data_IF_938036445972
#
_entry.id   IF_938036445972
#
_cell.length_a   1.000
_cell.length_b   1.000
_cell.length_c   1.000
_cell.angle_alpha   90.00
_cell.angle_beta   90.00
_cell.angle_gamma   90.00
#
_symmetry.space_group_name_H-M   'P 1'
#
loop_
_entity.id
_entity.type
_entity.pdbx_description
1 polymer ?
#
# COMPACT_ATOMS: atom_id res chain seq x y z
N UNK A 1 -7.98 4.07 5.18
CA UNK A 1 -6.97 3.91 4.33
C UNK A 1 -6.28 2.81 4.94
N UNK A 2 -6.39 1.68 4.17
CA UNK A 2 -5.82 0.31 4.55
C UNK A 2 -4.94 -0.46 4.02
N UNK A 3 -3.65 -0.91 3.28
CA UNK A 3 -2.84 -2.08 2.56
C UNK A 3 -2.56 -3.23 3.26
N UNK A 4 -3.26 -4.02 2.23
CA UNK A 4 -2.48 -5.07 2.95
C UNK A 4 -2.13 -5.65 1.58
N UNK A 5 -0.40 -6.47 2.28
CA UNK A 5 0.53 -7.17 1.72
C UNK A 5 0.58 -8.35 1.14
N UNK A 6 0.53 -8.97 0.34
CA UNK A 6 0.02 -10.30 0.34
C UNK A 6 1.71 -11.17 0.28
N UNK A 7 2.28 -12.10 0.92
CA UNK A 7 3.06 -12.59 0.94
C UNK A 7 2.80 -14.27 1.42
N UNK A 8 2.28 -15.56 0.70
CA UNK A 8 2.51 -16.74 1.25
C UNK A 8 3.87 -17.22 0.84
N UNK A 9 4.21 -18.08 1.75
CA UNK A 9 5.20 -18.93 2.21
C UNK A 9 4.68 -19.98 1.87
N UNK A 10 4.83 -20.95 0.55
CA UNK A 10 4.33 -21.97 0.13
C UNK A 10 5.05 -23.32 1.03
N UNK A 11 4.92 -24.33 1.17
CA UNK A 11 5.20 -25.48 2.28
C UNK A 11 6.84 -26.03 1.84
N UNK A 12 7.20 -25.68 0.44
CA UNK A 12 8.75 -25.68 -0.77
C UNK A 12 9.04 -24.61 -0.95
N UNK A 13 10.60 -25.13 -1.26
CA UNK A 13 10.95 -24.60 -1.82
C UNK A 13 11.27 -23.67 -3.44
N UNK A 14 9.91 -23.71 -3.70
CA UNK A 14 9.70 -23.20 -4.99
C UNK A 14 9.45 -22.22 -5.12
N UNK A 15 10.25 -20.59 -5.92
CA UNK A 15 10.37 -19.00 -5.71
C UNK A 15 8.83 -18.98 -4.66
N UNK A 16 8.99 -18.26 -3.77
CA UNK A 16 8.09 -17.49 -3.14
C UNK A 16 6.99 -16.65 -4.11
N UNK A 17 5.85 -16.81 -4.55
CA UNK A 17 4.59 -16.48 -4.95
C UNK A 17 4.96 -14.77 -4.25
N UNK A 18 4.82 -14.07 -5.34
CA UNK A 18 4.48 -12.82 -4.95
C UNK A 18 2.77 -12.62 -5.02
N UNK A 19 2.08 -11.71 -4.53
CA UNK A 19 1.00 -11.56 -4.44
C UNK A 19 0.54 -10.21 -5.05
N UNK A 20 -0.31 -9.86 -5.48
CA UNK A 20 -0.90 -8.42 -5.45
C UNK A 20 -1.26 -7.62 -4.07
N UNK A 21 -1.15 -6.44 -3.92
CA UNK A 21 -1.22 -5.93 -3.10
C UNK A 21 -2.72 -5.39 -2.85
N UNK A 22 -3.52 -5.04 -2.10
CA UNK A 22 -4.93 -4.89 -2.12
C UNK A 22 -5.13 -3.17 -1.43
N UNK A 23 -6.10 -2.59 -1.92
CA UNK A 23 -5.62 -1.46 -1.15
C UNK A 23 -7.20 -1.24 -0.70
N UNK A 24 -7.65 -0.98 0.29
CA UNK A 24 -8.76 -0.49 1.01
C UNK A 24 -9.13 0.74 1.17
N UNK A 25 -10.54 1.00 0.92
CA UNK A 25 -10.40 2.67 1.21
C UNK A 25 -11.77 2.41 2.24
N UNK A 26 -11.71 3.20 3.65
CA UNK A 26 -12.72 3.31 4.25
C UNK A 26 -13.58 4.38 4.28
N UNK A 27 -15.17 3.65 4.32
CA UNK A 27 -15.84 4.59 3.84
C UNK A 27 -16.72 5.48 5.35
N UNK A 28 -16.23 5.27 6.39
CA UNK A 28 -16.53 5.90 7.34
C UNK A 28 -17.56 5.27 8.44
N UNK A 29 -18.06 3.77 7.86
CA UNK A 29 -19.42 3.80 8.77
C UNK A 29 -19.00 2.39 8.92
N UNK A 30 -17.57 1.84 9.36
CA UNK A 30 -16.68 0.58 9.50
C UNK A 30 -16.71 -0.16 8.57
N UNK A 31 -17.09 0.04 6.95
CA UNK A 31 -17.19 -0.58 5.77
C UNK A 31 -15.45 -0.31 4.99
N UNK A 32 -15.46 -1.24 4.41
CA UNK A 32 -14.10 -1.00 3.37
C UNK A 32 -14.73 -1.23 1.89
N UNK A 33 -14.06 -0.63 0.98
CA UNK A 33 -14.19 -0.74 -0.37
C UNK A 33 -12.77 -1.27 -0.70
N UNK A 34 -12.86 -2.25 -1.63
CA UNK A 34 -11.21 -2.23 -2.71
C UNK A 34 -11.28 -1.77 -3.87
N UNK A 35 -10.20 -0.69 -3.88
CA UNK A 35 -10.22 0.28 -4.52
C UNK A 35 -8.67 -0.05 -5.55
N UNK A 36 -8.19 -1.10 -5.43
CA UNK A 36 -6.67 -1.60 -5.89
C UNK A 36 -6.43 -1.31 -6.98
N UNK A 37 -7.72 -1.22 -8.01
CA UNK A 37 -7.80 -1.07 -9.62
C UNK A 37 -7.92 0.27 -9.40
N UNK A 38 -8.98 0.72 -8.93
CA UNK A 38 -8.97 2.46 -9.26
C UNK A 38 -7.53 3.30 -9.18
N UNK A 39 -6.86 2.61 -8.09
CA UNK A 39 -5.49 3.31 -7.47
C UNK A 39 -4.43 3.27 -8.01
N UNK A 40 -4.76 1.80 -9.08
CA UNK A 40 -3.73 1.38 -9.47
C UNK A 40 -2.88 0.58 -9.18
N UNK A 41 -2.45 0.52 -8.06
CA UNK A 41 -1.82 -0.17 -7.16
C UNK A 41 -1.51 -1.83 -7.92
N UNK A 42 -2.25 -2.53 -8.43
CA UNK A 42 -2.03 -3.88 -8.72
C UNK A 42 -0.99 -3.68 -10.14
N UNK A 43 -1.12 -2.24 -10.70
CA UNK A 43 0.15 -2.52 -11.59
C UNK A 43 1.73 -2.83 -11.44
N UNK A 44 1.67 -2.79 -10.05
CA UNK A 44 2.90 -3.11 -9.51
C UNK A 44 3.20 -4.52 -9.23
N UNK A 45 2.11 -5.22 -10.15
CA UNK A 45 2.33 -6.79 -10.30
C UNK A 45 2.29 -7.55 -8.55
N UNK A 46 2.68 -8.97 -8.76
CA UNK A 46 3.04 -9.42 -7.67
C UNK A 46 4.47 -8.80 -7.04
N UNK A 47 3.75 -8.77 -5.60
CA UNK A 47 5.72 -8.38 -5.04
C UNK A 47 5.85 -9.29 -3.80
N UNK A 48 6.55 -9.56 -3.35
CA UNK A 48 7.07 -9.95 -1.97
C UNK A 48 6.83 -8.81 -0.53
N UNK A 49 5.92 -8.44 -0.75
CA UNK A 49 5.47 -7.06 0.57
C UNK A 49 5.93 -7.99 1.84
N UNK A 50 6.72 -7.22 2.69
CA UNK A 50 6.75 -7.33 3.75
C UNK A 50 6.70 -6.50 5.21
N UNK A 51 6.43 -4.98 4.36
CA UNK A 51 6.45 -4.29 5.42
C UNK A 51 5.64 -3.17 4.52
N UNK A 52 5.17 -2.34 5.45
CA UNK A 52 4.73 -0.81 5.07
C UNK A 52 4.69 0.13 6.17
N UNK A 53 5.13 1.47 5.77
CA UNK A 53 5.39 2.10 6.54
C UNK A 53 4.29 3.36 5.81
N UNK A 54 3.54 4.57 6.53
CA UNK A 54 2.69 5.37 6.40
C UNK A 54 3.31 6.84 7.38
N UNK A 55 3.28 8.16 6.15
CA UNK A 55 3.90 9.38 6.71
C UNK A 55 3.83 9.97 5.62
N UNK A 56 3.82 11.51 5.90
CA UNK A 56 3.58 12.45 5.03
C UNK A 56 5.07 12.40 4.62
N UNK A 57 5.57 12.23 3.22
CA UNK A 57 7.12 11.86 3.40
C UNK A 57 7.90 13.53 1.93
N UNK A 58 6.95 14.51 1.85
CA UNK A 58 6.58 15.30 1.27
C UNK A 58 6.70 17.06 1.81
N UNK A 59 6.34 16.37 2.40
CA UNK A 59 5.47 17.92 3.51
C UNK A 59 3.88 18.76 2.80
N UNK A 60 3.47 17.46 2.23
CA UNK A 60 2.27 18.15 1.17
C UNK A 60 0.61 17.95 2.38
N UNK A 61 0.75 17.52 2.99
CA UNK A 61 -0.21 17.17 4.19
C UNK A 61 -1.07 15.87 4.09
N UNK A 62 -0.77 15.25 2.62
CA UNK A 62 -1.18 13.95 2.81
C UNK A 62 -0.33 12.85 3.34
N UNK A 63 -0.79 11.87 3.42
CA UNK A 63 -0.25 10.86 4.10
C UNK A 63 0.03 9.75 2.60
N UNK A 64 1.55 9.56 2.95
CA UNK A 64 2.24 8.83 1.43
C UNK A 64 2.37 7.09 2.23
N UNK A 65 2.49 6.12 1.19
CA UNK A 65 3.21 4.82 1.55
C UNK A 65 4.41 3.85 1.04
N UNK A 66 4.61 3.97 1.87
CA UNK A 66 6.10 2.91 1.39
C UNK A 66 5.58 1.78 1.93
N UNK A 67 6.57 0.38 0.33
CA UNK A 67 5.82 -0.73 0.39
C UNK A 67 7.30 -0.70 0.13
N UNK A 68 7.74 -1.89 1.35
CA UNK A 68 9.17 -2.78 1.52
C UNK A 68 8.40 -3.86 0.72
N UNK A 69 9.70 -4.83 -0.36
CA UNK A 69 9.71 -5.91 -1.04
C UNK A 69 10.98 -6.92 -0.45
N UNK A 70 10.85 -8.06 -0.49
CA UNK A 70 11.86 -8.72 -0.32
C UNK A 70 12.57 -9.18 -1.12
N UNK A 71 14.01 -8.81 -1.42
CA UNK A 71 14.88 -8.78 -2.81
C UNK A 71 14.19 -8.48 -3.97
N UNK A 72 13.28 -7.33 -3.93
CA UNK A 72 12.90 -6.24 -4.90
C UNK A 72 12.64 -5.06 -4.10
N UNK A 73 12.75 -4.35 -4.84
CA UNK A 73 12.63 -2.54 -4.44
C UNK A 73 11.43 -2.09 -3.43
N UNK A 74 12.10 -1.09 -2.84
CA UNK A 74 10.68 -0.77 -2.28
C UNK A 74 9.90 0.26 -2.79
N UNK A 75 8.50 0.65 -2.92
CA UNK A 75 7.59 0.93 -3.91
C UNK A 75 7.12 2.53 -2.91
N UNK A 76 7.10 3.58 -3.34
CA UNK A 76 6.52 4.42 -2.62
C UNK A 76 5.31 5.49 -3.42
N UNK A 77 4.36 4.92 -2.79
CA UNK A 77 2.97 5.65 -2.91
C UNK A 77 2.48 6.95 -2.85
N UNK A 78 2.96 7.89 -3.74
CA UNK A 78 2.89 9.34 -2.99
C UNK A 78 1.22 9.55 -3.59
N UNK A 79 1.10 10.04 -2.05
CA UNK A 79 -1.03 10.42 -2.05
C UNK A 79 -1.03 12.29 -2.53
N UNK A 80 -1.71 12.37 -3.79
CA UNK A 80 -1.97 13.82 -3.87
C UNK A 80 -3.19 14.27 -4.32
N UNK A 81 -4.08 14.43 -3.06
CA UNK A 81 -5.17 14.57 -3.16
C UNK A 81 -5.76 13.71 -2.00
N UNK A 82 -5.82 13.52 -0.82
CA UNK A 82 -6.60 12.90 0.10
C UNK A 82 -6.41 13.70 1.65
N UNK A 83 -6.25 14.38 1.65
CA UNK A 83 -6.02 15.58 3.42
C UNK A 83 -6.33 17.17 2.98
N UNK A 84 -7.03 17.58 2.86
CA UNK A 84 -7.35 19.22 2.81
C UNK A 84 -7.61 19.74 4.29
N UNK A 85 -7.41 18.69 5.23
CA UNK A 85 -7.16 19.02 6.84
C UNK A 85 -5.57 19.10 7.01
N UNK A 86 -4.98 20.50 6.80
CA UNK A 86 -4.30 21.07 7.13
C UNK A 86 -4.32 20.40 8.86
N UNK A 87 -3.69 20.67 9.33
CA UNK A 87 -3.22 21.22 10.91
C UNK A 87 -2.29 22.13 10.82
N UNK A 88 -2.47 22.98 11.34
CA UNK A 88 -1.58 24.12 11.46
C UNK A 88 -0.41 24.15 12.71
N UNK A 89 0.73 23.66 12.64
CA UNK A 89 1.91 23.94 13.81
C UNK A 89 2.16 25.52 13.39
#
# INVERSE_FOLDING_TARGET
MYIACGHIDPPSWEMPGGEEDIFLENKGDATFTDVSHRVGITRLGKLLGRGTAVGDYDSDGDLDILLLNSGQRAVLLRNEGGNANHWPE
#
